data_IF_749001931301
#
_entry.id   IF_749001931301
#
_cell.length_a   1.000
_cell.length_b   1.000
_cell.length_c   1.000
_cell.angle_alpha   90.00
_cell.angle_beta   90.00
_cell.angle_gamma   90.00
#
_symmetry.space_group_name_H-M   'P 1'
#
loop_
_entity.id
_entity.type
_entity.pdbx_description
1 polymer ?
#
# COMPACT_ATOMS: atom_id res chain seq x y z
N UNK A 1 31.01 16.28 -8.71
CA UNK A 1 31.21 17.60 -7.92
C UNK A 1 32.16 18.05 -7.04
N UNK A 2 32.26 17.71 -5.81
CA UNK A 2 33.33 17.98 -4.95
C UNK A 2 34.67 18.02 -5.53
N UNK A 3 35.20 17.81 -6.23
CA UNK A 3 36.82 17.56 -6.66
C UNK A 3 37.12 18.53 -7.59
N UNK A 4 35.89 18.89 -8.79
CA UNK A 4 35.89 20.11 -9.59
C UNK A 4 35.49 21.28 -8.77
N UNK A 5 34.62 21.56 -7.86
CA UNK A 5 34.37 22.76 -6.98
C UNK A 5 36.09 22.82 -6.38
N UNK A 6 36.69 21.96 -5.85
CA UNK A 6 37.78 22.24 -5.32
C UNK A 6 38.71 22.67 -6.16
N UNK A 7 38.98 22.26 -7.31
CA UNK A 7 40.08 22.64 -8.19
C UNK A 7 39.52 24.29 -8.77
N UNK A 8 38.33 24.62 -8.74
CA UNK A 8 38.36 25.88 -8.86
C UNK A 8 38.19 27.01 -7.83
N UNK A 9 38.14 26.29 -6.71
CA UNK A 9 38.59 27.12 -5.64
C UNK A 9 40.31 27.03 -5.02
N UNK A 10 40.97 26.26 -5.43
CA UNK A 10 42.56 25.95 -5.71
C UNK A 10 42.99 27.30 -7.02
N UNK A 11 42.20 27.44 -7.87
CA UNK A 11 42.43 28.02 -9.22
C UNK A 11 42.33 29.79 -8.41
N UNK A 12 40.94 29.96 -8.18
CA UNK A 12 40.56 31.26 -7.24
C UNK A 12 41.41 32.09 -5.84
N UNK A 13 42.65 31.22 -5.73
CA UNK A 13 43.29 30.97 -4.08
C UNK A 13 42.33 31.52 -3.42
N UNK A 14 41.31 30.61 -3.05
CA UNK A 14 39.98 30.86 -1.85
C UNK A 14 40.16 29.76 -1.47
N UNK A 15 41.14 30.20 0.25
CA UNK A 15 41.11 28.87 0.96
C UNK A 15 40.36 28.98 2.31
N UNK A 16 39.71 30.08 2.13
CA UNK A 16 38.23 29.77 3.03
C UNK A 16 37.22 28.81 2.52
N UNK A 17 36.93 29.07 0.88
CA UNK A 17 36.01 27.65 0.55
C UNK A 17 36.41 26.52 0.47
N UNK A 18 37.76 26.24 -0.21
CA UNK A 18 38.61 24.94 0.25
C UNK A 18 38.23 24.65 1.64
N UNK A 19 38.55 25.11 2.91
CA UNK A 19 38.39 24.73 4.02
C UNK A 19 36.53 23.95 4.18
N UNK A 20 35.83 25.08 3.92
CA UNK A 20 34.59 24.75 3.66
C UNK A 20 34.05 23.51 3.05
N UNK A 21 34.28 23.28 1.94
CA UNK A 21 34.33 22.07 1.23
C UNK A 21 34.75 20.45 1.14
N UNK A 22 36.11 20.96 2.20
CA UNK A 22 36.46 19.39 3.04
C UNK A 22 35.29 19.14 4.11
N UNK A 23 35.08 20.32 4.95
CA UNK A 23 34.20 20.40 6.48
C UNK A 23 32.92 19.68 5.49
N UNK A 24 32.13 20.19 4.76
CA UNK A 24 31.51 19.81 4.03
C UNK A 24 31.32 18.55 3.49
N UNK A 25 32.39 17.70 2.97
CA UNK A 25 32.79 16.63 2.14
C UNK A 25 32.54 15.55 3.62
N UNK A 26 33.67 15.85 4.82
CA UNK A 26 33.80 15.42 6.27
C UNK A 26 32.63 15.05 6.52
N UNK A 27 31.50 15.75 7.01
CA UNK A 27 29.78 16.38 7.49
C UNK A 27 29.31 14.90 6.72
N UNK A 28 29.43 15.01 5.14
CA UNK A 28 28.58 14.34 4.36
C UNK A 28 28.92 12.45 4.69
N UNK A 29 29.85 12.73 4.98
CA UNK A 29 30.76 11.58 5.29
C UNK A 29 29.96 10.34 6.40
N UNK A 30 30.51 11.68 7.45
CA UNK A 30 30.10 11.33 8.53
C UNK A 30 28.36 11.37 8.96
N UNK A 31 27.56 11.85 7.89
CA UNK A 31 26.08 11.41 8.17
C UNK A 31 25.51 10.26 7.41
N UNK A 32 26.11 9.83 6.44
CA UNK A 32 26.50 8.90 5.84
C UNK A 32 26.70 7.32 6.26
N UNK A 33 27.71 7.25 7.14
CA UNK A 33 28.21 6.43 7.86
C UNK A 33 26.68 6.13 9.08
N UNK A 34 26.37 7.23 9.87
CA UNK A 34 26.00 7.19 10.38
C UNK A 34 24.39 6.72 10.03
N UNK A 35 23.94 7.21 9.32
CA UNK A 35 22.67 6.90 8.28
C UNK A 35 22.72 5.37 7.50
N UNK A 36 23.59 4.09 7.53
CA UNK A 36 23.85 3.29 7.43
C UNK A 36 23.33 1.77 8.44
N UNK A 37 22.20 1.72 7.95
CA UNK A 37 21.42 0.92 8.37
C UNK A 37 20.81 -0.47 7.56
N UNK A 38 20.70 -1.68 8.88
CA UNK A 38 19.85 -2.35 8.17
C UNK A 38 18.40 -2.93 8.45
N UNK A 39 17.55 -3.78 8.24
CA UNK A 39 16.29 -4.06 8.48
C UNK A 39 16.21 -4.90 9.72
N UNK A 40 16.18 -4.87 10.97
CA UNK A 40 15.55 -5.86 11.80
C UNK A 40 14.65 -6.64 11.67
N UNK A 41 14.77 -7.75 11.32
CA UNK A 41 13.41 -8.75 11.61
C UNK A 41 13.37 -9.58 12.78
N UNK A 42 12.27 -8.73 13.35
CA UNK A 42 11.87 -9.72 14.95
C UNK A 42 12.44 -11.32 15.11
N UNK A 43 13.70 -11.88 15.86
CA UNK A 43 13.37 -13.29 15.18
C UNK A 43 12.47 -14.06 16.52
N UNK A 44 12.10 -14.95 16.74
CA UNK A 44 11.77 -15.71 17.57
C UNK A 44 12.23 -17.33 17.32
N UNK A 45 12.55 -17.24 18.72
CA UNK A 45 13.84 -18.31 19.72
C UNK A 45 13.11 -19.78 19.16
N UNK A 46 11.52 -20.15 19.09
CA UNK A 46 10.88 -21.06 19.22
C UNK A 46 9.21 -20.83 19.11
N UNK A 47 8.90 -21.57 18.19
CA UNK A 47 7.78 -22.12 17.54
C UNK A 47 7.40 -22.17 15.88
N UNK A 48 6.81 -23.70 15.43
CA UNK A 48 6.21 -23.98 14.22
C UNK A 48 4.88 -22.69 14.62
N UNK A 49 5.20 -22.00 13.30
CA UNK A 49 4.37 -20.83 13.45
C UNK A 49 2.94 -21.42 11.86
N UNK A 50 1.95 -21.47 12.32
CA UNK A 50 1.27 -21.27 11.60
C UNK A 50 1.27 -20.53 9.61
N UNK A 51 0.60 -20.88 9.10
CA UNK A 51 0.92 -20.30 7.68
C UNK A 51 0.54 -19.43 7.53
N UNK A 52 1.13 -17.91 7.36
CA UNK A 52 0.90 -16.74 7.41
C UNK A 52 0.26 -15.82 5.88
N UNK A 53 -0.96 -17.07 5.96
CA UNK A 53 -1.50 -16.19 4.49
C UNK A 53 -2.25 -15.17 4.83
N UNK A 54 -1.66 -14.15 3.83
CA UNK A 54 -2.29 -12.66 3.51
C UNK A 54 -4.03 -12.55 2.62
N UNK A 55 -4.73 -11.75 2.79
CA UNK A 55 -5.80 -11.44 2.13
C UNK A 55 -6.05 -9.47 1.92
N UNK A 56 -5.58 -8.90 1.00
CA UNK A 56 -5.88 -7.63 1.33
C UNK A 56 -6.93 -7.33 0.26
N UNK A 57 -8.12 -6.42 0.83
CA UNK A 57 -8.76 -5.84 -0.18
C UNK A 57 -8.39 -4.39 -0.93
N UNK A 58 -8.42 -4.14 -2.00
CA UNK A 58 -8.19 -3.30 -2.82
C UNK A 58 -9.39 -2.41 -2.89
N UNK A 59 -9.39 -1.43 -3.29
CA UNK A 59 -10.09 -0.21 -3.29
C UNK A 59 -11.16 -0.61 -4.56
N UNK A 60 -10.84 -1.03 -5.18
CA UNK A 60 -11.22 -1.17 -6.61
C UNK A 60 -11.81 -2.58 -6.43
N UNK A 61 -12.70 -3.22 -5.26
CA UNK A 61 -13.06 -4.20 -5.03
C UNK A 61 -13.14 -5.44 -5.27
N UNK A 62 -11.73 -5.57 -5.94
CA UNK A 62 -10.65 -6.61 -5.51
C UNK A 62 -9.76 -7.45 -4.54
N UNK A 63 -10.03 -8.66 -4.20
CA UNK A 63 -9.28 -9.52 -3.31
C UNK A 63 -7.75 -9.73 -4.13
N UNK A 64 -6.76 -9.80 -3.21
CA UNK A 64 -5.48 -10.41 -3.66
C UNK A 64 -5.35 -11.19 -2.55
N UNK A 65 -5.31 -12.92 -2.17
CA UNK A 65 -4.59 -13.57 -1.81
C UNK A 65 -2.90 -13.99 -1.44
N UNK A 66 -2.78 -13.73 -1.00
CA UNK A 66 -1.28 -14.09 -1.28
C UNK A 66 -0.79 -15.46 -0.29
N UNK A 67 -0.68 -16.40 -0.64
CA UNK A 67 -0.09 -18.00 0.33
C UNK A 67 1.23 -17.53 0.26
N UNK A 68 2.08 -17.62 1.31
CA UNK A 68 3.23 -17.52 1.96
C UNK A 68 3.62 -17.79 3.55
N UNK A 69 4.84 -17.76 3.37
CA UNK A 69 5.06 -18.37 4.93
C UNK A 69 4.93 -16.83 5.97
N UNK A 70 4.82 -17.26 6.91
CA UNK A 70 4.84 -16.18 7.98
C UNK A 70 5.88 -15.32 8.01
N UNK A 71 7.18 -15.46 8.04
CA UNK A 71 8.61 -15.41 7.50
C UNK A 71 8.43 -13.96 6.49
N UNK A 72 7.66 -14.27 5.23
CA UNK A 72 7.67 -13.17 4.33
C UNK A 72 6.47 -12.48 4.40
N UNK A 73 5.52 -12.83 5.15
CA UNK A 73 4.47 -11.67 4.84
C UNK A 73 4.80 -10.72 6.37
N UNK A 74 5.52 -11.17 7.19
CA UNK A 74 5.98 -10.43 8.25
C UNK A 74 7.45 -9.38 7.61
N UNK A 75 7.71 -9.75 7.01
CA UNK A 75 8.94 -8.94 6.21
C UNK A 75 8.59 -7.73 5.43
N UNK A 76 7.12 -8.25 4.11
CA UNK A 76 7.09 -7.73 3.69
C UNK A 76 5.47 -6.69 3.96
N UNK A 77 4.93 -6.95 4.89
CA UNK A 77 3.32 -6.34 4.93
C UNK A 77 3.01 -6.40 6.49
N UNK A 78 4.15 -7.11 7.30
CA UNK A 78 3.77 -6.43 9.59
C UNK A 78 5.35 -6.77 9.22
N UNK A 79 6.47 -6.08 8.90
CA UNK A 79 7.70 -5.55 9.14
C UNK A 79 7.56 -4.17 10.20
N UNK A 80 8.05 -4.59 11.71
CA UNK A 80 8.43 -3.34 12.11
C UNK A 80 9.50 -2.57 11.99
N UNK A 81 9.67 -1.32 12.24
CA UNK A 81 10.19 -0.51 11.50
C UNK A 81 11.50 -0.23 12.38
N UNK A 82 12.11 -1.24 13.20
CA UNK A 82 13.47 -1.92 13.94
C UNK A 82 14.55 -1.63 12.81
N UNK A 83 15.15 -0.47 13.06
CA UNK A 83 16.41 -0.30 11.95
C UNK A 83 17.60 -0.66 12.85
N UNK A 84 18.28 -1.57 12.71
CA UNK A 84 19.78 -1.77 13.15
C UNK A 84 20.98 -0.85 12.30
N UNK A 85 21.27 0.47 13.21
CA UNK A 85 22.40 0.99 12.71
C UNK A 85 23.49 0.31 12.55
N UNK A 86 25.06 0.83 11.45
CA UNK A 86 26.22 -0.16 11.55
C UNK A 86 27.23 0.02 12.79
N UNK A 87 26.79 1.30 13.48
CA UNK A 87 27.01 2.10 14.15
C UNK A 87 26.77 1.55 16.01
N UNK A 88 25.61 1.08 16.15
CA UNK A 88 24.98 0.40 16.75
C UNK A 88 24.14 2.01 17.82
N UNK A 89 24.79 2.10 19.35
CA UNK A 89 24.32 2.81 20.04
C UNK A 89 24.61 4.49 19.95
N UNK A 90 25.98 4.70 18.86
CA UNK A 90 26.93 5.70 18.72
C UNK A 90 26.03 6.11 17.57
N UNK A 91 25.54 5.88 16.72
CA UNK A 91 25.14 6.72 15.63
C UNK A 91 24.34 7.83 15.86
N UNK A 92 23.69 8.50 16.91
CA UNK A 92 23.33 9.98 18.13
C UNK A 92 24.66 11.07 18.07
N UNK A 93 25.66 10.36 18.31
CA UNK A 93 26.99 11.46 18.58
C UNK A 93 27.80 11.44 16.90
N UNK A 94 27.38 10.70 16.08
CA UNK A 94 28.28 10.85 14.82
C UNK A 94 27.40 11.62 13.94
N UNK A 95 25.58 11.22 13.85
CA UNK A 95 25.09 12.60 13.54
C UNK A 95 25.07 14.14 14.24
N UNK A 96 25.35 14.13 15.18
CA UNK A 96 25.84 15.38 16.41
C UNK A 96 26.93 15.82 15.79
N UNK A 97 27.88 15.05 15.37
CA UNK A 97 29.32 15.56 15.27
C UNK A 97 28.94 16.40 13.41
N UNK A 98 28.32 15.23 12.78
CA UNK A 98 27.75 15.72 11.27
C UNK A 98 27.25 17.27 11.49
N UNK A 99 26.09 16.96 12.43
CA UNK A 99 26.08 18.86 12.24
C UNK A 99 26.61 19.76 12.69
N UNK A 100 27.91 19.47 13.12
CA UNK A 100 28.75 20.41 13.84
C UNK A 100 29.54 20.93 12.55
N UNK A 101 30.04 19.89 12.13
CA UNK A 101 30.79 19.86 10.90
C UNK A 101 30.26 20.75 9.85
N UNK A 102 29.11 20.41 9.49
CA UNK A 102 28.04 21.13 8.71
C UNK A 102 27.97 22.73 9.33
N UNK A 103 27.66 23.18 10.01
CA UNK A 103 27.36 24.40 10.80
C UNK A 103 28.79 25.38 10.75
N UNK A 104 29.97 24.53 11.10
CA UNK A 104 31.16 25.30 11.04
C UNK A 104 31.56 25.64 9.19
N UNK A 105 31.01 24.46 8.32
CA UNK A 105 31.04 24.75 6.97
C UNK A 105 30.45 26.24 6.60
N UNK A 106 29.26 26.26 6.59
CA UNK A 106 28.47 27.25 6.20
C UNK A 106 28.90 28.59 6.94
N UNK A 107 29.19 28.69 8.10
CA UNK A 107 29.95 29.77 8.30
C UNK A 107 31.02 30.36 7.44
N UNK A 108 31.94 29.15 6.91
CA UNK A 108 33.02 29.30 6.05
C UNK A 108 32.84 30.25 5.09
N UNK A 109 31.68 29.27 4.61
CA UNK A 109 30.99 29.57 3.09
C UNK A 109 30.49 30.90 3.12
N UNK A 110 29.54 31.47 4.21
CA UNK A 110 29.17 32.78 4.30
C UNK A 110 30.25 34.06 4.23
N UNK A 111 31.69 33.16 4.47
CA UNK A 111 33.30 34.48 4.13
C UNK A 111 33.87 33.91 2.83
N UNK A 112 33.17 33.10 1.88
CA UNK A 112 33.76 33.20 0.42
C UNK A 112 33.73 33.82 -0.02
N UNK A 113 34.88 33.75 -1.17
CA UNK A 113 35.06 35.01 -2.49
C UNK A 113 33.66 34.30 -3.10
N UNK A 114 33.28 35.79 -3.56
CA UNK A 114 31.90 35.89 -4.62
C UNK A 114 31.76 34.69 -5.50
N UNK A 115 33.34 34.01 -6.45
CA UNK A 115 32.78 33.25 -7.38
C UNK A 115 32.55 32.33 -6.63
N UNK A 116 33.45 31.84 -5.54
CA UNK A 116 33.40 30.53 -4.87
C UNK A 116 31.97 30.24 -4.37
N UNK A 117 31.44 31.09 -3.68
CA UNK A 117 29.99 31.16 -3.16
C UNK A 117 28.68 30.86 -4.58
N UNK A 118 28.94 31.89 -5.89
CA UNK A 118 28.20 31.58 -6.76
C UNK A 118 28.25 30.10 -7.18
N UNK A 119 29.48 29.21 -7.33
CA UNK A 119 30.04 28.35 -8.11
C UNK A 119 29.20 26.78 -7.06
N UNK A 120 29.48 27.38 -5.64
CA UNK A 120 29.06 26.09 -4.98
C UNK A 120 27.42 26.69 -5.07
N UNK A 121 26.39 27.73 -4.76
CA UNK A 121 25.24 27.78 -4.71
C UNK A 121 24.50 27.38 -6.50
N UNK A 122 25.07 27.66 -7.48
CA UNK A 122 24.65 26.83 -8.64
C UNK A 122 25.10 25.34 -8.49
N UNK A 123 26.06 24.28 -7.75
CA UNK A 123 26.14 23.03 -7.52
C UNK A 123 24.80 22.47 -6.92
N UNK A 124 24.70 23.15 -6.06
CA UNK A 124 23.25 23.21 -4.91
C UNK A 124 22.22 22.95 -5.81
N UNK A 125 21.88 24.12 -6.54
CA UNK A 125 20.56 24.17 -7.62
C UNK A 125 20.54 22.83 -7.96
N UNK A 126 21.57 22.91 -8.60
CA UNK A 126 21.95 21.44 -10.05
C UNK A 126 21.56 20.30 -9.54
N UNK A 127 21.92 20.12 -8.05
CA UNK A 127 21.70 18.85 -7.03
C UNK A 127 20.24 18.62 -6.84
N UNK A 128 19.76 19.83 -6.08
CA UNK A 128 18.59 19.59 -5.49
C UNK A 128 17.26 19.41 -7.58
N UNK A 129 17.38 19.80 -8.16
CA UNK A 129 16.91 19.53 -9.40
C UNK A 129 17.19 18.27 -10.01
N UNK A 130 18.52 17.46 -9.98
CA UNK A 130 18.55 16.18 -9.77
C UNK A 130 17.93 15.25 -9.35
N UNK A 131 17.68 15.62 -7.50
CA UNK A 131 17.19 14.74 -6.60
C UNK A 131 15.25 14.99 -6.86
N UNK A 132 14.91 16.36 -7.42
CA UNK A 132 13.66 16.19 -7.60
C UNK A 132 13.42 15.05 -8.91
N UNK A 133 14.25 15.29 -10.05
CA UNK A 133 14.48 14.07 -11.10
C UNK A 133 14.43 13.03 -11.06
N UNK A 134 14.84 12.26 -10.08
CA UNK A 134 15.16 10.86 -9.24
C UNK A 134 13.34 10.85 -8.85
N UNK A 135 13.09 11.89 -7.94
CA UNK A 135 11.89 11.34 -7.24
C UNK A 135 10.64 11.28 -8.78
N UNK A 136 10.97 11.70 -9.93
CA UNK A 136 9.74 11.13 -10.96
C UNK A 136 10.04 9.95 -11.74
N UNK A 137 11.23 8.87 -11.03
CA UNK A 137 11.51 7.62 -11.23
C UNK A 137 10.57 7.08 -11.02
N UNK A 138 9.48 5.56 -12.25
CA UNK A 138 8.78 4.82 -11.16
C UNK A 138 8.99 4.48 -9.88
N UNK A 139 8.45 3.70 -9.30
CA UNK A 139 9.10 3.13 -8.06
C UNK A 139 9.33 1.59 -8.08
N UNK A 140 8.85 1.17 -9.48
CA UNK A 140 9.28 -0.07 -9.85
C UNK A 140 10.74 -0.44 -9.68
N UNK A 141 11.32 0.78 -10.23
CA UNK A 141 12.58 0.82 -10.21
C UNK A 141 14.04 0.80 -8.62
N UNK A 142 12.80 1.12 -7.66
CA UNK A 142 13.54 0.91 -6.63
C UNK A 142 13.80 -0.39 -5.94
N UNK A 143 12.77 -1.18 -6.33
CA UNK A 143 11.89 -2.46 -5.34
C UNK A 143 13.06 -3.65 -6.39
N UNK A 144 14.22 -3.87 -5.51
CA UNK A 144 14.65 -5.64 -5.99
C UNK A 144 13.78 -6.38 -5.19
N UNK A 145 13.08 -7.57 -6.02
CA UNK A 145 12.30 -8.38 -5.43
C UNK A 145 13.58 -9.84 -6.04
N UNK A 146 13.87 -9.75 -6.50
CA UNK A 146 15.08 -11.04 -6.54
C UNK A 146 15.02 -11.92 -5.10
N UNK A 147 15.08 -11.53 -4.10
CA UNK A 147 15.42 -12.46 -3.12
C UNK A 147 13.82 -13.40 -3.03
N UNK A 148 12.67 -12.72 -3.63
CA UNK A 148 11.47 -13.61 -3.71
C UNK A 148 11.09 -14.47 -5.07
N UNK A 149 10.71 -15.98 -4.81
CA UNK A 149 10.34 -16.59 -5.37
C UNK A 149 9.07 -16.12 -5.83
N UNK A 150 8.11 -15.79 -6.84
CA UNK A 150 6.52 -14.79 -7.07
C UNK A 150 6.49 -16.22 -8.01
N UNK A 151 5.32 -16.98 -7.49
CA UNK A 151 4.92 -17.75 -8.23
C UNK A 151 3.19 -16.92 -8.50
N UNK A 152 2.34 -17.09 -9.64
CA UNK A 152 1.13 -16.82 -9.92
C UNK A 152 0.57 -18.72 -9.85
N UNK A 153 -0.44 -18.43 -8.77
CA UNK A 153 -1.51 -19.66 -8.55
C UNK A 153 -2.67 -19.41 -9.42
N UNK A 154 -2.15 -20.05 -10.85
CA UNK A 154 -3.02 -19.83 -12.06
C UNK A 154 -4.62 -20.65 -11.85
N UNK A 155 -5.58 -20.28 -11.44
CA UNK A 155 -6.89 -20.86 -11.22
C UNK A 155 -7.96 -20.29 -12.41
N UNK A 156 -7.93 -21.11 -13.75
CA UNK A 156 -8.85 -20.89 -14.91
C UNK A 156 -9.85 -19.80 -14.74
N UNK A 157 -10.93 -20.44 -13.74
CA UNK A 157 -12.00 -20.04 -12.78
C UNK A 157 -11.95 -18.23 -12.86
N UNK A 158 -10.83 -18.11 -12.08
CA UNK A 158 -10.45 -16.86 -11.37
C UNK A 158 -9.70 -15.59 -12.32
N UNK A 159 -9.19 -15.81 -13.57
CA UNK A 159 -8.15 -15.43 -14.38
C UNK A 159 -9.18 -14.12 -15.23
N UNK A 160 -10.32 -15.19 -15.47
CA UNK A 160 -11.56 -14.04 -16.26
C UNK A 160 -12.58 -13.86 -16.11
N UNK A 161 -12.47 -13.35 -14.51
CA UNK A 161 -13.60 -13.38 -13.65
C UNK A 161 -14.38 -12.06 -13.73
N UNK A 162 -13.22 -10.79 -14.05
CA UNK A 162 -13.77 -9.52 -14.13
C UNK A 162 -14.86 -9.30 -15.40
N UNK A 163 -14.54 -10.28 -16.57
CA UNK A 163 -15.38 -10.29 -17.65
C UNK A 163 -16.66 -10.26 -17.73
N UNK A 164 -17.67 -9.82 -18.51
CA UNK A 164 -18.95 -9.77 -18.25
C UNK A 164 -19.43 -10.45 -19.39
N UNK A 165 -19.96 -12.15 -19.81
CA UNK A 165 -20.68 -12.66 -20.71
C UNK A 165 -21.26 -11.96 -21.59
N UNK A 166 -21.03 -11.71 -23.08
CA UNK A 166 -21.62 -11.09 -24.03
C UNK A 166 -22.99 -11.83 -24.28
N UNK A 167 -23.57 -12.90 -23.99
CA UNK A 167 -25.07 -13.49 -24.17
C UNK A 167 -25.51 -13.03 -22.77
N UNK A 168 -26.69 -12.38 -22.77
CA UNK A 168 -27.84 -12.12 -20.85
C UNK A 168 -27.65 -13.82 -20.78
N UNK A 169 -27.17 -14.02 -20.27
CA UNK A 169 -27.48 -15.70 -19.44
C UNK A 169 -28.02 -14.99 -18.07
N UNK A 170 -29.63 -15.32 -17.99
CA UNK A 170 -29.86 -15.52 -16.63
C UNK A 170 -29.08 -16.17 -15.33
N UNK A 171 -28.09 -16.64 -15.27
CA UNK A 171 -26.99 -17.00 -14.00
C UNK A 171 -27.05 -15.76 -13.24
N UNK A 172 -26.83 -15.22 -12.68
CA UNK A 172 -26.73 -14.19 -11.83
C UNK A 172 -24.92 -14.66 -11.42
N UNK A 173 -24.87 -15.98 -11.06
CA UNK A 173 -23.69 -16.30 -10.99
C UNK A 173 -22.43 -15.96 -11.54
N UNK A 174 -22.79 -15.58 -13.06
CA UNK A 174 -21.48 -15.24 -13.66
C UNK A 174 -21.64 -13.99 -14.07
N UNK A 175 -21.76 -13.45 -13.29
CA UNK A 175 -22.20 -11.64 -13.47
C UNK A 175 -20.79 -11.40 -12.57
N UNK A 176 -20.01 -10.56 -12.73
CA UNK A 176 -19.10 -9.74 -11.70
C UNK A 176 -20.05 -9.02 -10.85
N UNK A 177 -19.72 -9.24 -9.77
CA UNK A 177 -20.07 -9.00 -8.24
C UNK A 177 -18.94 -9.17 -7.07
N UNK A 178 -19.35 -8.60 -5.79
CA UNK A 178 -18.22 -8.49 -5.05
C UNK A 178 -18.94 -9.58 -4.25
N UNK A 179 -20.08 -9.99 -4.28
CA UNK A 179 -20.34 -11.03 -3.48
C UNK A 179 -19.77 -12.84 -4.14
N UNK A 180 -19.37 -12.66 -5.25
CA UNK A 180 -18.63 -13.44 -6.09
C UNK A 180 -17.37 -13.83 -5.76
N UNK A 181 -16.40 -12.62 -5.71
CA UNK A 181 -15.40 -11.70 -5.84
C UNK A 181 -14.88 -12.38 -4.27
N UNK A 182 -16.01 -12.13 -2.72
CA UNK A 182 -15.33 -12.62 -2.23
C UNK A 182 -15.37 -13.87 -1.93
N UNK A 183 -16.50 -14.32 -2.09
CA UNK A 183 -17.04 -15.84 -2.53
C UNK A 183 -15.16 -16.79 -2.76
N UNK A 184 -14.90 -16.32 -4.04
CA UNK A 184 -13.53 -17.08 -4.62
C UNK A 184 -12.05 -16.81 -3.37
N UNK A 185 -12.48 -15.46 -2.84
CA UNK A 185 -11.80 -15.52 -1.49
C UNK A 185 -11.59 -16.43 -0.41
N UNK A 186 -12.85 -16.96 -0.29
CA UNK A 186 -12.97 -17.74 0.91
C UNK A 186 -13.16 -18.78 0.53
N UNK A 187 -13.26 -19.16 -0.67
CA UNK A 187 -13.34 -20.43 -0.99
C UNK A 187 -11.57 -21.15 -1.27
N UNK A 188 -10.56 -20.00 -1.39
CA UNK A 188 -9.11 -20.70 -1.85
C UNK A 188 -8.81 -20.16 0.11
N UNK A 189 -9.08 -19.68 0.96
CA UNK A 189 -8.41 -19.76 2.37
C UNK A 189 -9.05 -20.26 2.89
N UNK A 190 -10.37 -21.05 3.08
CA UNK A 190 -11.71 -22.09 3.87
C UNK A 190 -11.43 -21.88 5.45
N UNK A 191 -11.53 -20.27 5.45
CA UNK A 191 -11.98 -19.43 6.88
C UNK A 191 -12.60 -18.12 6.21
N UNK A 192 -13.38 -17.68 7.39
CA UNK A 192 -14.24 -16.97 7.07
C UNK A 192 -13.50 -15.57 8.23
N UNK A 193 -12.82 -15.50 9.49
CA UNK A 193 -12.77 -15.02 10.57
C UNK A 193 -11.91 -13.46 10.05
N UNK A 194 -11.10 -13.62 8.88
CA UNK A 194 -10.49 -12.54 8.44
C UNK A 194 -11.43 -11.59 7.44
N UNK A 195 -13.06 -11.66 7.11
CA UNK A 195 -13.74 -11.14 6.11
C UNK A 195 -14.28 -10.21 7.37
N UNK A 196 -14.90 -10.66 8.69
CA UNK A 196 -15.62 -9.99 10.14
C UNK A 196 -14.26 -8.76 10.45
N UNK A 197 -12.93 -9.19 10.68
CA UNK A 197 -11.55 -8.31 10.97
C UNK A 197 -11.35 -6.96 10.15
N UNK A 198 -11.61 -7.93 8.92
CA UNK A 198 -11.38 -6.67 8.03
C UNK A 198 -12.45 -5.25 7.16
N UNK A 199 -13.97 -5.66 7.79
CA UNK A 199 -14.75 -5.22 7.87
C UNK A 199 -15.21 -5.46 6.32
N UNK A 200 -14.80 -6.28 5.63
CA UNK A 200 -15.20 -6.63 4.14
C UNK A 200 -16.57 -6.71 4.08
N UNK A 201 -17.21 -7.06 5.17
CA UNK A 201 -18.88 -6.78 4.74
C UNK A 201 -20.03 -6.54 6.08
N UNK A 202 -20.74 -6.41 6.04
CA UNK A 202 -21.92 -5.48 6.91
C UNK A 202 -21.88 -6.82 8.10
N UNK A 203 -21.95 -6.02 9.33
CA UNK A 203 -22.23 -7.20 10.56
C UNK A 203 -23.38 -7.74 10.81
N UNK A 204 -24.83 -7.75 10.01
CA UNK A 204 -26.06 -7.93 10.15
C UNK A 204 -25.56 -9.06 9.80
N UNK A 205 -27.45 -10.26 10.89
CA UNK A 205 -27.15 -11.78 10.98
C UNK A 205 -27.33 -12.03 9.55
N UNK A 206 -28.23 -11.83 8.70
CA UNK A 206 -28.10 -12.28 7.28
C UNK A 206 -27.32 -12.57 7.04
N UNK A 207 -26.02 -11.52 6.57
CA UNK A 207 -24.48 -11.63 6.10
C UNK A 207 -24.01 -12.85 7.20
N UNK A 208 -23.79 -12.55 8.60
CA UNK A 208 -23.84 -13.89 9.07
C UNK A 208 -23.74 -15.27 8.91
N UNK A 209 -25.46 -15.04 8.48
CA UNK A 209 -25.57 -16.75 8.24
C UNK A 209 -24.93 -16.99 6.93
N UNK A 210 -25.14 -16.42 5.62
CA UNK A 210 -24.24 -16.09 4.48
C UNK A 210 -22.63 -16.46 4.37
N UNK A 211 -22.19 -16.15 5.63
CA UNK A 211 -20.68 -17.16 5.76
C UNK A 211 -20.48 -17.70 6.19
N UNK A 212 -21.21 -18.41 7.31
CA UNK A 212 -21.38 -19.55 8.11
C UNK A 212 -22.00 -20.49 6.49
N UNK A 213 -22.64 -20.92 5.79
CA UNK A 213 -23.12 -21.27 4.50
C UNK A 213 -22.13 -21.36 3.39
N UNK A 214 -21.35 -19.84 3.58
CA UNK A 214 -19.95 -20.15 2.34
C UNK A 214 -19.01 -20.84 3.26
N UNK A 215 -18.79 -21.03 4.66
CA UNK A 215 -17.40 -21.31 5.09
C UNK A 215 -17.74 -23.23 4.92
N UNK A 216 -18.87 -23.63 5.27
CA UNK A 216 -18.85 -25.11 4.93
C UNK A 216 -18.96 -25.34 3.42
N UNK A 217 -19.31 -24.86 2.66
CA UNK A 217 -19.23 -24.81 1.38
C UNK A 217 -17.59 -25.06 1.03
N UNK A 218 -16.70 -24.25 0.96
CA UNK A 218 -15.79 -23.85 1.35
C UNK A 218 -14.92 -25.34 1.85
N UNK A 219 -15.03 -25.54 2.99
CA UNK A 219 -14.66 -26.37 3.68
C UNK A 219 -14.62 -28.26 3.01
N UNK A 220 -16.32 -28.00 2.87
CA UNK A 220 -16.51 -29.22 1.58
C UNK A 220 -15.96 -29.51 0.14
N UNK A 221 -15.45 -28.08 -0.27
CA UNK A 221 -14.72 -28.30 -1.82
C UNK A 221 -15.97 -27.53 -2.70
N UNK A 222 -16.66 -27.78 -2.66
CA UNK A 222 -17.94 -27.31 -3.52
C UNK A 222 -17.62 -25.80 -4.46
N UNK A 223 -17.38 -25.82 -5.28
CA UNK A 223 -16.93 -24.94 -6.52
C UNK A 223 -17.85 -24.40 -6.30
N UNK A 224 -19.25 -25.22 -7.29
CA UNK A 224 -20.22 -24.57 -8.23
C UNK A 224 -21.21 -23.98 -7.22
N UNK A 225 -20.82 -23.41 -5.71
CA UNK A 225 -21.85 -23.31 -4.77
C UNK A 225 -22.52 -21.62 -5.05
N UNK A 226 -23.72 -21.91 -5.29
CA UNK A 226 -24.25 -20.39 -6.18
C UNK A 226 -24.41 -18.84 -4.93
N UNK A 227 -22.71 -18.44 -4.12
CA UNK A 227 -22.46 -17.39 -3.35
C UNK A 227 -23.90 -16.04 -4.18
N UNK A 228 -24.10 -16.13 -4.98
CA UNK A 228 -24.53 -14.29 -5.32
C UNK A 228 -26.13 -14.84 -5.13
N UNK A 229 -26.38 -16.22 -5.42
CA UNK A 229 -28.07 -16.55 -5.32
C UNK A 229 -28.58 -17.23 -3.86
N UNK A 230 -27.63 -17.19 -3.29
CA UNK A 230 -27.48 -17.92 -1.92
C UNK A 230 -27.87 -16.75 -0.74
N UNK A 231 -26.45 -15.71 -1.16
CA UNK A 231 -27.22 -14.07 -0.57
C UNK A 231 -28.58 -13.76 -0.87
N UNK A 232 -29.04 -13.63 -2.49
CA UNK A 232 -30.35 -13.16 -2.61
C UNK A 232 -31.32 -13.67 -1.66
N UNK A 233 -30.90 -14.88 -1.93
CA UNK A 233 -32.34 -15.96 -1.09
C UNK A 233 -32.04 -15.63 -0.25
N UNK A 234 -31.46 -15.38 1.14
CA UNK A 234 -30.98 -14.61 2.49
C UNK A 234 -31.53 -14.05 2.80
N UNK A 235 -31.22 -12.43 1.87
CA UNK A 235 -31.52 -11.28 2.34
C UNK A 235 -33.56 -11.33 1.87
N UNK A 236 -33.89 -11.83 1.16
CA UNK A 236 -35.40 -11.53 0.65
C UNK A 236 -36.15 -12.41 1.71
N UNK A 237 -35.53 -13.45 2.46
CA UNK A 237 -35.72 -14.45 3.73
C UNK A 237 -35.81 -13.60 5.00
N UNK A 238 -34.89 -12.49 4.64
CA UNK A 238 -34.55 -11.33 5.98
C UNK A 238 -36.02 -10.12 5.99
N UNK A 239 -35.77 -9.87 4.79
CA UNK A 239 -37.45 -8.86 4.43
C UNK A 239 -38.50 -9.12 4.77
N UNK A 240 -38.91 -10.59 4.84
CA UNK A 240 -39.96 -11.37 5.09
C UNK A 240 -40.82 -11.88 3.92
N UNK A 241 -39.91 -11.84 2.82
CA UNK A 241 -40.36 -12.04 1.34
C UNK A 241 -40.22 -13.82 1.17
N UNK A 242 -41.21 -14.73 1.71
CA UNK A 242 -41.36 -15.87 1.44
C UNK A 242 -41.22 -16.23 -0.05
N UNK A 243 -40.85 -17.20 -0.56
CA UNK A 243 -40.79 -17.56 -2.00
C UNK A 243 -41.85 -18.18 -2.78
N UNK A 244 -43.15 -17.99 -1.77
CA UNK A 244 -44.81 -19.08 -2.46
C UNK A 244 -45.09 -17.86 -3.67
N UNK A 245 -44.54 -17.45 -4.41
CA UNK A 245 -45.02 -16.80 -5.94
C UNK A 245 -44.12 -17.19 -6.61
N UNK A 246 -43.27 -18.00 -6.58
CA UNK A 246 -42.88 -18.91 -7.87
C UNK A 246 -43.99 -19.67 -8.71
N UNK A 247 -45.21 -18.91 -9.82
CA UNK A 247 -46.53 -19.33 -9.20
C UNK A 247 -47.41 -18.23 -10.61
N UNK A 248 -47.05 -17.43 -11.35
CA UNK A 248 -48.07 -17.14 -12.03
C UNK A 248 -48.99 -15.30 -11.51
N UNK A 249 -48.03 -14.64 -11.78
CA UNK A 249 -49.02 -13.08 -12.03
C UNK A 249 -48.65 -13.15 -13.08
N UNK A 250 -48.91 -12.27 -14.29
CA UNK A 250 -48.78 -11.47 -15.84
C UNK A 250 -48.51 -10.07 -15.03
N UNK A 251 -47.59 -9.42 -15.51
CA UNK A 251 -47.17 -8.08 -15.89
C UNK A 251 -48.43 -7.37 -16.01
N UNK A 252 -49.55 -6.93 -14.86
CA UNK A 252 -49.96 -6.05 -15.45
C UNK A 252 -49.50 -4.30 -15.34
N UNK A 253 -49.14 -3.53 -16.10
CA UNK A 253 -48.65 -2.52 -16.73
C UNK A 253 -49.64 -0.95 -15.97
N UNK A 254 -49.24 -0.68 -14.75
CA UNK A 254 -49.63 0.42 -14.35
C UNK A 254 -48.20 1.65 -13.81
N UNK A 255 -47.86 2.09 -15.13
CA UNK A 255 -46.81 3.63 -15.19
C UNK A 255 -47.10 4.64 -14.35
N UNK A 256 -46.22 4.24 -13.02
CA UNK A 256 -46.99 5.83 -12.59
C UNK A 256 -44.82 6.28 -12.94
N UNK A 257 -44.62 7.01 -14.01
CA UNK A 257 -43.70 7.82 -14.33
C UNK A 257 -42.78 8.98 -13.17
N UNK A 258 -41.94 8.46 -12.49
CA UNK A 258 -40.43 9.33 -12.23
C UNK A 258 -39.60 9.48 -12.92
N UNK A 259 -39.28 10.48 -13.65
CA UNK A 259 -38.29 9.98 -14.68
C UNK A 259 -36.71 10.15 -13.69
N UNK A 260 -36.10 8.89 -13.35
CA UNK A 260 -34.86 8.56 -12.66
C UNK A 260 -33.84 8.18 -14.33
N UNK A 261 -33.33 9.33 -15.21
CA UNK A 261 -32.45 9.23 -16.10
C UNK A 261 -31.56 7.84 -15.30
N UNK A 262 -31.35 7.03 -16.17
CA UNK A 262 -30.10 6.17 -16.13
C UNK A 262 -28.94 7.35 -16.90
N UNK A 263 -28.18 7.48 -16.32
CA UNK A 263 -26.50 8.15 -16.34
C UNK A 263 -25.71 6.61 -16.89
N UNK A 264 -25.01 6.78 -18.24
CA UNK A 264 -24.40 5.66 -18.54
C UNK A 264 -22.92 5.96 -17.76
N UNK A 265 -23.00 4.42 -17.46
CA UNK A 265 -21.15 4.75 -16.86
C UNK A 265 -20.17 4.78 -17.49
N UNK A 266 -20.10 5.84 -17.04
CA UNK A 266 -18.44 6.63 -17.63
C UNK A 266 -17.46 6.55 -16.95
N UNK A 267 -16.69 5.69 -18.03
CA UNK A 267 -15.42 4.76 -17.50
C UNK A 267 -13.63 5.82 -18.05
N UNK A 268 -14.53 7.15 -17.31
CA UNK A 268 -13.43 8.14 -17.44
C UNK A 268 -13.19 8.77 -15.88
N UNK A 269 -13.48 8.15 -15.20
CA UNK A 269 -12.99 8.64 -13.53
C UNK A 269 -11.60 7.77 -13.35
N UNK A 270 -11.10 6.82 -14.40
CA UNK A 270 -9.84 6.40 -14.27
C UNK A 270 -8.88 7.21 -14.98
N UNK A 271 -8.14 7.85 -13.94
CA UNK A 271 -7.08 9.16 -14.13
C UNK A 271 -6.80 10.31 -12.73
N UNK A 272 -6.36 10.27 -12.06
CA UNK A 272 -5.83 11.30 -11.23
C UNK A 272 -5.31 10.26 -9.86
N UNK A 273 -4.71 11.17 -9.12
CA UNK A 273 -3.06 10.76 -9.05
C UNK A 273 -2.82 10.06 -7.89
N UNK A 274 -1.58 9.52 -7.71
CA UNK A 274 -0.81 8.67 -6.76
C UNK A 274 -0.58 9.78 -5.88
N UNK A 275 -1.19 10.04 -4.63
CA UNK A 275 -0.39 10.76 -3.47
C UNK A 275 -1.86 10.57 -2.17
N UNK A 276 -1.38 10.31 -1.06
CA UNK A 276 -1.28 10.87 0.10
C UNK A 276 -2.18 9.29 1.00
N UNK A 277 -1.77 8.98 1.69
CA UNK A 277 -2.38 8.09 2.80
C UNK A 277 -1.10 8.35 4.16
N UNK A 278 -1.13 9.49 4.39
CA UNK A 278 -0.64 9.83 5.83
C UNK A 278 -1.90 8.92 7.36
N UNK A 279 -1.73 8.68 8.13
CA UNK A 279 -3.00 8.86 9.41
C UNK A 279 -2.75 10.26 9.44
N UNK A 280 -4.19 10.60 9.37
CA UNK A 280 -5.06 11.68 10.45
C UNK A 280 -4.99 11.47 11.59
N UNK A 281 -3.92 12.50 12.36
CA UNK A 281 -3.57 12.86 13.91
C UNK A 281 -4.79 13.84 14.24
N UNK A 282 -6.09 13.43 14.38
CA UNK A 282 -6.92 14.47 15.59
C UNK A 282 -7.85 13.45 16.02
N UNK A 283 -7.88 13.59 17.25
CA UNK A 283 -8.88 13.56 18.77
C UNK A 283 -8.21 14.62 19.36
N UNK A 284 -8.49 15.80 19.63
CA UNK A 284 -8.36 17.53 20.52
C UNK A 284 -9.87 17.33 21.29
N UNK A 285 -9.80 17.66 22.53
CA UNK A 285 -10.68 18.23 23.00
C UNK A 285 -11.85 17.21 23.73
N UNK A 286 -11.42 17.56 25.41
CA UNK A 286 -11.66 18.78 26.41
C UNK A 286 -11.13 18.49 27.33
N UNK A 287 -10.88 19.49 28.39
CA UNK A 287 -10.41 19.66 29.81
C UNK A 287 -9.96 19.64 31.09
N UNK A 288 -8.89 20.12 31.78
CA UNK A 288 -8.84 21.50 31.90
C UNK A 288 -7.95 21.74 33.61
N UNK A 289 -7.40 23.37 33.46
CA UNK A 289 -7.72 23.69 34.45
C UNK A 289 -5.98 23.00 35.35
N UNK A 290 -4.96 24.24 35.21
CA UNK A 290 -3.67 24.46 35.89
C UNK A 290 -2.25 23.86 35.79
#
# INVERSE_FOLDING_TARGET
>A
MTIGIFAAAWYWKDGTAMLAIVFISMASTVTCLASWWRPLLMNRPNNRVPKGDIVIRTRARAFLLIKCREEVVRELYSGTEECQYAVGKGYRILMGLGMVLLMVAVVLLGNCGWNSQALIGACYIFLNAVYWGLGLIPQSYFWDLNRYTITRIKEEEADNAHIVPETETDDVERIPSYTRTLWYAIRETKEVAWVERSGSMPMTDSWKKWLDEARVAAREGRRDWGAVGCKNRIMLQAEGLDNTTAGTTSWSTTRTSSVTQRRPYEAAREVAPAETVQPSSAATDRNGTF
#
